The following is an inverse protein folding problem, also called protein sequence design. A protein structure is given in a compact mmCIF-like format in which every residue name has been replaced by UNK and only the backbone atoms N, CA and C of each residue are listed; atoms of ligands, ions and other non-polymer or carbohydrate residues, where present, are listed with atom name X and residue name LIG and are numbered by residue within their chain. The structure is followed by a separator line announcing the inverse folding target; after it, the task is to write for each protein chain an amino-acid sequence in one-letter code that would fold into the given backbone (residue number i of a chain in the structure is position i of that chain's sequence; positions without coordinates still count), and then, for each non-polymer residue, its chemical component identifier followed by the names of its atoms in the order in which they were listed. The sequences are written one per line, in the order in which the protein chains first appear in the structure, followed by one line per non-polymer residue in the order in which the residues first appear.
data_IF_811199999421
#
_entry.id   IF_811199999421
#
_cell.length_a   1.000
_cell.length_b   1.000
_cell.length_c   1.000
_cell.angle_alpha   90.00
_cell.angle_beta   90.00
_cell.angle_gamma   90.00
#
_symmetry.space_group_name_H-M   'P 1'
#
loop_
_entity.id
_entity.type
_entity.pdbx_description
1 polymer ?
#
# COMPACT_ATOMS: atom_id res chain seq x y z
N UNK A 1 -4.51 5.48 -16.37
CA UNK A 1 -5.65 5.12 -15.67
C UNK A 1 -7.20 6.31 -16.28
N UNK A 2 -8.06 6.09 -16.94
CA UNK A 2 -9.22 6.82 -16.66
C UNK A 2 -10.19 6.48 -16.07
N UNK A 3 -10.92 7.14 -14.89
CA UNK A 3 -12.06 7.40 -14.35
C UNK A 3 -12.56 8.24 -15.00
N UNK A 4 -14.44 7.23 -15.21
CA UNK A 4 -15.77 8.50 -16.07
C UNK A 4 -16.37 8.91 -14.86
N UNK A 5 -16.98 10.05 -15.47
CA UNK A 5 -17.85 10.75 -14.14
C UNK A 5 -19.23 9.54 -14.40
N UNK A 6 -19.56 10.06 -12.72
CA UNK A 6 -20.87 9.08 -12.34
C UNK A 6 -21.44 9.40 -13.30
N UNK A 7 -22.49 8.36 -13.32
CA UNK A 7 -23.90 8.90 -14.17
C UNK A 7 -24.84 9.40 -12.98
N UNK A 8 -25.86 10.18 -13.40
CA UNK A 8 -26.67 11.34 -12.69
C UNK A 8 -27.84 10.46 -12.85
N UNK A 9 -28.64 10.27 -11.10
CA UNK A 9 -27.87 10.68 -10.37
C UNK A 9 -26.16 9.59 -9.63
N UNK A 10 -25.58 10.77 -9.08
CA UNK A 10 -24.37 9.98 -8.70
C UNK A 10 -24.66 9.05 -7.87
N UNK A 11 -23.95 7.47 -7.61
CA UNK A 11 -24.47 6.13 -6.88
C UNK A 11 -23.72 6.87 -5.65
N UNK A 12 -24.09 6.85 -4.27
CA UNK A 12 -23.89 6.93 -2.99
C UNK A 12 -22.49 7.16 -2.62
N UNK A 13 -21.47 5.97 -3.34
CA UNK A 13 -19.97 5.38 -2.78
C UNK A 13 -19.35 6.09 -3.76
N UNK A 14 -19.33 6.19 -5.02
CA UNK A 14 -18.39 7.14 -5.90
C UNK A 14 -17.29 6.20 -6.10
N UNK A 15 -17.21 5.29 -5.93
CA UNK A 15 -15.85 3.89 -5.72
C UNK A 15 -15.43 4.32 -7.30
N UNK A 16 -14.53 4.37 -8.09
CA UNK A 16 -13.75 4.25 -8.81
C UNK A 16 -12.25 3.15 -8.66
N UNK A 17 -12.20 2.85 -7.39
CA UNK A 17 -11.04 2.09 -7.04
C UNK A 17 -10.91 1.41 -6.06
N UNK A 18 -11.42 0.35 -5.80
CA UNK A 18 -11.55 -0.32 -4.34
C UNK A 18 -10.38 -0.08 -3.15
N UNK A 19 -10.50 0.25 -1.79
CA UNK A 19 -9.56 0.53 -0.90
C UNK A 19 -8.30 -1.05 -1.32
N UNK A 20 -6.99 -0.50 -1.07
CA UNK A 20 -6.33 -1.70 -0.98
C UNK A 20 -4.96 -0.98 -0.73
N UNK A 21 -3.52 -1.89 0.05
CA UNK A 21 -2.33 -1.22 -0.50
C UNK A 21 -1.81 -2.01 -1.47
N UNK A 22 -0.65 -1.13 -2.31
CA UNK A 22 0.00 -1.88 -3.33
C UNK A 22 1.12 -2.92 -2.97
N UNK A 23 1.41 -3.93 -3.38
CA UNK A 23 2.16 -4.97 -3.36
C UNK A 23 3.20 -4.92 -3.77
N UNK A 24 3.94 -3.56 -4.41
CA UNK A 24 5.19 -3.77 -5.05
C UNK A 24 5.96 -3.33 -3.58
N UNK A 25 7.11 -2.42 -4.63
CA UNK A 25 8.25 -1.88 -3.57
C UNK A 25 7.66 0.10 -3.72
N UNK A 26 7.58 0.34 -4.57
CA UNK A 26 7.16 2.16 -4.68
C UNK A 26 6.16 2.37 -5.78
N UNK A 27 5.46 2.84 -5.65
CA UNK A 27 4.67 3.63 -6.76
C UNK A 27 4.60 4.99 -6.99
N UNK A 28 4.96 5.98 -8.19
CA UNK A 28 4.80 7.12 -8.43
C UNK A 28 3.55 7.03 -8.98
N UNK A 29 2.71 8.03 -8.59
CA UNK A 29 0.83 8.25 -9.50
C UNK A 29 1.15 9.99 -9.31
N UNK A 30 0.81 10.04 -10.61
CA UNK A 30 0.74 11.59 -11.52
C UNK A 30 -0.93 11.37 -11.43
N UNK A 31 -1.69 12.67 -11.54
CA UNK A 31 -2.66 12.44 -12.35
C UNK A 31 -3.40 13.66 -13.12
N UNK A 32 -4.36 14.37 -13.59
CA UNK A 32 -4.62 15.61 -14.24
C UNK A 32 -4.92 16.30 -12.70
N UNK A 33 -5.61 17.41 -13.43
CA UNK A 33 -6.29 18.44 -12.33
C UNK A 33 -7.63 18.02 -11.11
N UNK A 34 -8.02 17.11 -11.99
CA UNK A 34 -9.09 16.12 -11.08
C UNK A 34 -8.51 15.23 -9.91
N UNK A 35 -8.54 15.70 -8.85
CA UNK A 35 -8.72 15.28 -7.56
C UNK A 35 -9.42 14.09 -7.42
N UNK A 36 -8.97 12.89 -7.24
CA UNK A 36 -9.89 11.78 -6.20
C UNK A 36 -9.50 10.41 -5.39
N UNK A 37 -8.08 10.52 -5.28
CA UNK A 37 -7.01 10.09 -4.20
C UNK A 37 -7.96 9.96 -3.20
N UNK A 38 -8.26 8.84 -2.07
CA UNK A 38 -8.11 9.03 -0.98
C UNK A 38 -7.33 8.50 0.04
N UNK A 39 -6.80 8.36 1.36
CA UNK A 39 -5.89 8.10 2.07
C UNK A 39 -6.31 7.05 3.14
N UNK A 40 -6.20 6.40 4.45
CA UNK A 40 -6.28 6.10 5.35
C UNK A 40 -5.27 5.90 5.93
N UNK A 41 -5.15 6.72 6.51
CA UNK A 41 -4.55 6.96 8.38
C UNK A 41 -4.99 5.86 8.99
N UNK A 42 -3.74 5.27 10.15
CA UNK A 42 -4.10 4.35 11.15
C UNK A 42 -5.05 4.34 12.40
N UNK A 43 -5.11 5.01 12.24
CA UNK A 43 -6.38 6.26 13.38
C UNK A 43 -7.74 6.56 12.83
N UNK A 44 -7.85 6.57 11.26
CA UNK A 44 -8.26 8.03 10.79
C UNK A 44 -9.46 7.15 9.77
N UNK A 45 -10.49 7.97 9.47
CA UNK A 45 -11.77 7.92 8.42
C UNK A 45 -10.78 8.38 6.87
N UNK A 46 -11.15 8.04 5.96
CA UNK A 46 -10.81 8.68 4.83
C UNK A 46 -10.76 10.10 4.26
N UNK A 47 -9.52 10.52 4.07
CA UNK A 47 -8.90 11.63 4.04
C UNK A 47 -8.64 11.95 2.48
N UNK A 48 -8.50 12.96 1.36
CA UNK A 48 -7.96 13.28 0.57
C UNK A 48 -6.57 13.41 0.19
N UNK A 49 -5.91 12.59 -0.90
CA UNK A 49 -4.60 12.83 -1.04
C UNK A 49 -4.47 13.57 -2.04
N UNK A 50 -4.49 15.17 -1.82
CA UNK A 50 -4.34 16.09 -2.95
C UNK A 50 -2.93 16.18 -3.41
N UNK A 51 -2.88 16.15 -4.65
CA UNK A 51 -1.68 15.87 -5.40
C UNK A 51 -1.46 17.19 -6.26
N UNK A 52 -0.75 18.35 -5.86
CA UNK A 52 -0.89 19.36 -6.45
C UNK A 52 -0.24 19.45 -8.11
N UNK A 53 -0.61 20.35 -8.67
CA UNK A 53 -0.24 20.34 -10.22
C UNK A 53 1.64 20.60 -10.38
N UNK A 54 1.22 19.83 -10.82
CA UNK A 54 3.23 19.60 -11.87
C UNK A 54 3.95 18.58 -10.45
N UNK A 55 2.74 18.00 -9.60
CA UNK A 55 3.74 17.33 -8.40
C UNK A 55 3.36 15.44 -8.43
N UNK A 56 4.02 14.48 -8.14
CA UNK A 56 3.37 13.30 -8.08
C UNK A 56 3.51 12.68 -6.59
N UNK A 57 2.44 11.84 -6.13
CA UNK A 57 2.87 11.27 -4.93
C UNK A 57 3.49 10.07 -5.17
N UNK A 58 4.59 9.74 -3.92
CA UNK A 58 4.70 8.07 -3.95
C UNK A 58 4.35 7.47 -3.24
N UNK A 59 4.06 6.44 -3.20
CA UNK A 59 3.35 5.26 -1.86
C UNK A 59 4.10 4.00 -2.06
N UNK A 60 4.21 3.73 -0.93
CA UNK A 60 4.83 2.63 -0.17
C UNK A 60 4.16 1.37 -0.38
N UNK A 61 4.73 0.37 -1.12
CA UNK A 61 3.86 -0.88 -1.51
C UNK A 61 4.78 -1.86 -0.21
N UNK A 62 4.06 -3.31 -0.01
CA UNK A 62 4.41 -4.31 1.01
C UNK A 62 5.87 -4.48 1.16
N UNK A 63 6.15 -4.45 -0.31
CA UNK A 63 7.82 -5.42 -0.36
C UNK A 63 8.51 -4.14 0.55
N UNK A 64 8.83 -2.76 0.12
CA UNK A 64 9.35 -1.99 0.74
C UNK A 64 9.01 -2.08 2.35
N UNK A 65 7.80 -1.78 2.83
CA UNK A 65 7.92 -3.05 4.15
C UNK A 65 8.19 -3.45 4.85
N UNK A 66 8.16 -4.65 4.14
CA UNK A 66 9.14 -5.94 4.43
C UNK A 66 10.85 -5.36 4.55
N UNK A 67 11.39 -5.04 3.63
CA UNK A 67 13.17 -4.71 3.04
C UNK A 67 13.18 -3.47 4.60
N UNK A 68 12.31 -2.79 4.47
CA UNK A 68 12.32 -2.11 5.69
C UNK A 68 12.52 -2.09 7.40
N UNK A 69 12.01 -3.60 7.64
CA UNK A 69 11.95 -4.19 9.05
C UNK A 69 10.17 -3.43 9.70
N UNK A 70 9.48 -3.34 8.68
CA UNK A 70 8.45 -2.46 9.37
C UNK A 70 8.17 -0.87 9.23
N UNK A 71 9.42 -0.19 9.38
CA UNK A 71 9.95 1.07 9.51
C UNK A 71 8.44 2.12 8.55
N UNK A 72 8.70 2.00 7.25
CA UNK A 72 8.12 1.66 6.09
C UNK A 72 6.38 1.56 6.34
N UNK A 73 5.53 1.77 5.71
CA UNK A 73 4.21 1.60 6.00
C UNK A 73 3.00 2.03 4.82
N UNK A 74 2.70 0.53 4.09
CA UNK A 74 1.91 1.08 2.77
C UNK A 74 0.31 1.27 3.71
N UNK A 75 0.09 2.85 2.69
CA UNK A 75 -1.47 3.10 2.91
C UNK A 75 -2.09 2.69 2.28
N UNK A 76 -3.04 1.98 3.32
CA UNK A 76 -4.58 1.45 2.42
C UNK A 76 -4.71 3.09 1.46
N UNK A 77 -5.18 2.68 -0.03
CA UNK A 77 -5.83 3.95 -0.62
C UNK A 77 -6.73 3.53 -1.28
N UNK A 78 -7.99 4.13 -2.35
CA UNK A 78 -8.82 4.38 -2.71
C UNK A 78 -9.41 5.56 -4.26
N UNK A 79 -9.82 5.19 -5.02
CA UNK A 79 -10.37 6.14 -5.04
C UNK A 79 -11.58 6.63 -5.48
N UNK A 80 -12.64 7.71 -5.31
CA UNK A 80 -13.54 8.05 -5.50
C UNK A 80 -14.01 8.68 -6.48
N UNK A 81 -14.77 9.01 -7.32
CA UNK A 81 -14.96 10.24 -7.94
C UNK A 81 -16.61 10.73 -7.73
N UNK A 82 -16.33 12.22 -7.57
CA UNK A 82 -17.75 12.95 -7.19
C UNK A 82 -17.87 13.90 -8.20
N UNK A 83 -16.83 14.32 -8.73
CA UNK A 83 -17.04 15.69 -9.96
C UNK A 83 -17.73 15.23 -11.20
N UNK A 84 -17.81 16.31 -12.04
CA UNK A 84 -18.55 16.09 -13.61
C UNK A 84 -17.13 15.94 -14.43
N UNK A 85 -16.19 16.16 -14.28
CA UNK A 85 -14.68 16.05 -15.27
C UNK A 85 -14.26 14.72 -14.77
N UNK A 86 -13.63 14.40 -15.76
CA UNK A 86 -12.83 12.78 -15.92
C UNK A 86 -11.23 12.86 -15.65
N UNK A 87 -11.19 11.72 -14.64
CA UNK A 87 -10.20 11.39 -13.77
C UNK A 87 -9.25 10.68 -14.58
N UNK A 88 -7.69 11.21 -15.09
CA UNK A 88 -6.72 10.69 -15.63
C UNK A 88 -5.66 10.84 -14.38
N UNK A 89 -4.96 9.35 -14.60
CA UNK A 89 -3.75 9.25 -13.49
C UNK A 89 -2.91 8.33 -14.47
N UNK A 90 -1.58 7.96 -13.99
CA UNK A 90 -0.73 7.51 -14.28
C UNK A 90 0.07 6.85 -13.36
N UNK A 91 0.41 5.98 -13.12
CA UNK A 91 1.74 4.99 -12.21
C UNK A 91 2.85 4.52 -13.27
N UNK A 92 3.69 4.43 -12.41
CA UNK A 92 4.74 4.13 -12.04
C UNK A 92 5.15 2.77 -11.11
N UNK A 93 5.37 1.60 -11.70
CA UNK A 93 5.30 0.58 -10.08
C UNK A 93 6.47 -0.13 -10.03
N UNK A 94 7.57 0.11 -9.42
CA UNK A 94 8.31 -0.52 -9.12
C UNK A 94 8.29 -1.81 -8.41
N UNK A 95 8.03 -2.62 -8.95
CA UNK A 95 8.13 -4.38 -8.63
C UNK A 95 9.79 -5.07 -8.62
N UNK A 96 10.12 -5.85 -7.82
CA UNK A 96 11.06 -6.68 -7.68
C UNK A 96 10.96 -7.79 -8.46
N UNK A 97 12.04 -8.10 -9.46
CA UNK A 97 12.09 -9.29 -9.95
C UNK A 97 10.98 -10.58 -9.48
N UNK A 98 10.49 -11.34 -10.39
CA UNK A 98 9.90 -12.62 -9.96
C UNK A 98 10.04 -13.35 -9.11
N UNK A 99 11.38 -13.79 -9.52
CA UNK A 99 12.73 -14.69 -8.49
C UNK A 99 13.41 -14.27 -7.36
N UNK A 100 13.06 -13.20 -7.08
CA UNK A 100 13.90 -12.28 -6.31
C UNK A 100 13.55 -12.43 -4.84
N UNK A 101 14.45 -12.62 -3.84
CA UNK A 101 14.00 -12.71 -2.45
C UNK A 101 14.11 -11.36 -1.98
N UNK A 102 12.48 -11.07 -1.45
CA UNK A 102 12.59 -9.75 -0.89
C UNK A 102 13.07 -10.29 1.01
N UNK A 103 13.98 -9.75 1.60
CA UNK A 103 14.86 -9.56 3.07
C UNK A 103 14.66 -8.56 3.50
N UNK A 104 14.53 -7.98 5.10
CA UNK A 104 15.02 -7.30 5.66
C UNK A 104 16.33 -6.99 5.69
N UNK A 105 16.63 -5.64 5.54
CA UNK A 105 18.07 -5.58 5.47
C UNK A 105 18.71 -5.59 7.03
N UNK A 106 19.90 -5.85 6.85
CA UNK A 106 20.32 -6.07 8.20
C UNK A 106 20.97 -5.32 8.50
N UNK A 107 21.44 -3.89 8.11
CA UNK A 107 21.58 -2.66 8.76
C UNK A 107 20.17 -2.18 10.02
N UNK A 108 18.87 -2.87 9.54
CA UNK A 108 17.77 -2.30 10.10
C UNK A 108 17.31 -3.71 11.38
N UNK A 109 17.78 -4.27 11.70
CA UNK A 109 17.54 -5.13 12.57
C UNK A 109 18.91 -5.01 13.76
N UNK A 110 18.24 -4.54 15.11
CA UNK A 110 19.08 -4.46 16.06
C UNK A 110 18.36 -4.70 17.73
N UNK A 111 19.25 -4.06 18.52
CA UNK A 111 18.16 -4.46 19.95
C UNK A 111 17.31 -4.04 19.64
N UNK A 112 16.52 -3.08 19.51
CA UNK A 112 15.39 -2.36 19.75
C UNK A 112 14.18 -2.19 18.70
N UNK A 113 14.72 -2.80 17.39
CA UNK A 113 14.36 -3.66 16.53
C UNK A 113 14.30 -4.75 15.86
N UNK A 114 13.72 -5.88 16.35
CA UNK A 114 14.34 -7.35 16.23
C UNK A 114 13.89 -7.60 14.24
N UNK A 115 13.96 -8.81 13.85
CA UNK A 115 13.90 -9.55 12.92
C UNK A 115 11.93 -9.50 12.72
N UNK A 116 11.49 -8.95 11.72
CA UNK A 116 9.63 -8.71 12.18
C UNK A 116 9.10 -9.48 10.75
N UNK A 117 10.36 -9.92 9.48
CA UNK A 117 9.61 -10.49 8.69
C UNK A 117 10.86 -11.67 8.26
N UNK A 118 10.40 -12.89 7.85
CA UNK A 118 11.25 -13.78 6.89
C UNK A 118 11.24 -13.35 5.84
N UNK A 119 12.80 -13.91 5.05
CA UNK A 119 12.84 -13.79 3.53
C UNK A 119 11.99 -14.37 2.74
N UNK A 120 11.16 -13.91 1.84
CA UNK A 120 10.99 -14.92 0.77
C UNK A 120 10.29 -14.16 -0.50
N UNK A 121 10.01 -14.97 -1.32
CA UNK A 121 10.42 -14.99 -3.02
C UNK A 121 8.81 -13.92 -3.40
N UNK A 122 9.63 -12.72 -3.96
CA UNK A 122 8.19 -12.15 -5.06
C UNK A 122 7.40 -12.63 -5.25
N UNK A 123 7.47 -13.67 -6.19
CA UNK A 123 6.33 -14.11 -6.93
C UNK A 123 5.71 -15.27 -6.13
N UNK A 124 6.12 -15.48 -5.26
CA UNK A 124 5.21 -16.89 -4.01
C UNK A 124 4.61 -15.84 -3.44
N UNK A 125 4.85 -14.38 -2.92
CA UNK A 125 4.32 -13.83 -2.49
C UNK A 125 3.18 -13.29 -2.73
N UNK A 126 2.85 -12.41 -4.00
CA UNK A 126 2.20 -12.30 -4.93
C UNK A 126 1.02 -12.72 -5.49
N UNK A 127 0.95 -14.46 -5.56
CA UNK A 127 0.49 -15.61 -5.69
C UNK A 127 -0.15 -15.53 -4.57
N UNK A 128 0.26 -15.51 -3.40
CA UNK A 128 -0.49 -15.74 -2.24
C UNK A 128 -1.56 -14.73 -1.85
N UNK A 129 -1.17 -13.35 -2.11
CA UNK A 129 -2.17 -12.38 -2.01
C UNK A 129 -2.94 -12.62 -2.79
N UNK A 130 -2.72 -12.74 -4.47
CA UNK A 130 -3.98 -12.93 -5.11
C UNK A 130 -5.49 -14.16 -4.80
N UNK A 131 -4.58 -15.34 -4.48
CA UNK A 131 -5.40 -16.30 -3.65
C UNK A 131 -6.42 -16.02 -2.23
N UNK A 132 -5.87 -14.67 -1.38
CA UNK A 132 -6.39 -14.60 -0.06
C UNK A 132 -6.91 -13.07 -0.32
N UNK A 133 -6.50 -12.11 -1.33
CA UNK A 133 -7.03 -10.84 -1.34
C UNK A 133 -7.38 -10.16 0.23
N UNK A 134 -6.73 -10.20 1.08
CA UNK A 134 -6.35 -9.49 2.27
C UNK A 134 -5.49 -8.22 2.71
N UNK A 135 -5.68 -7.34 3.14
CA UNK A 135 -5.15 -6.14 3.46
C UNK A 135 -3.93 -6.68 4.37
N UNK A 136 -4.09 -7.38 5.15
CA UNK A 136 -2.88 -8.51 5.90
C UNK A 136 -1.73 -9.06 5.70
N UNK A 137 -1.89 -9.85 4.10
CA UNK A 137 -1.24 -10.47 3.78
C UNK A 137 0.00 -10.76 3.70
N UNK A 138 0.44 -9.77 3.92
CA UNK A 138 2.50 -9.43 4.07
C UNK A 138 2.30 -10.27 5.21
N UNK A 139 1.60 -9.70 6.24
CA UNK A 139 2.00 -9.83 7.70
C UNK A 139 1.76 -11.69 7.92
N UNK A 140 0.59 -12.14 7.68
CA UNK A 140 0.20 -13.63 7.46
C UNK A 140 1.25 -14.08 6.70
N UNK A 141 1.94 -13.71 5.54
CA UNK A 141 2.59 -14.51 4.52
C UNK A 141 4.09 -14.75 5.39
N UNK A 142 4.58 -13.24 5.85
CA UNK A 142 6.03 -13.23 5.56
C UNK A 142 6.17 -12.63 7.25
N UNK A 143 5.34 -12.38 8.00
CA UNK A 143 5.77 -11.69 9.48
C UNK A 143 5.87 -12.77 10.31
N UNK A 144 6.96 -12.39 11.49
CA UNK A 144 7.06 -13.34 12.24
C UNK A 144 6.44 -12.84 13.58
N UNK A 145 5.28 -13.63 14.55
CA UNK A 145 4.92 -13.49 15.22
C UNK A 145 5.95 -12.62 16.25
N UNK A 146 5.52 -11.61 16.68
CA UNK A 146 6.89 -10.84 17.85
C UNK A 146 7.13 -11.51 18.61
N UNK A 147 8.05 -11.57 19.19
CA UNK A 147 8.67 -12.74 20.48
C UNK A 147 7.62 -11.95 21.78
N UNK A 148 7.13 -12.82 22.28
CA UNK A 148 6.20 -12.57 23.55
C UNK A 148 6.82 -11.33 24.03
N UNK A 149 6.16 -10.24 24.49
CA UNK A 149 6.04 -9.12 25.09
C UNK A 149 6.18 -9.83 26.41
N UNK A 150 8.04 -9.37 26.87
CA UNK A 150 7.85 -9.81 28.57
C UNK A 150 6.87 -9.29 29.53
N UNK A 151 6.72 -10.54 29.84
CA UNK A 151 5.62 -10.87 30.90
C UNK A 151 6.00 -9.95 32.03
N UNK A 152 5.15 -8.68 32.12
CA UNK A 152 4.94 -7.89 33.57
C UNK A 152 5.08 -8.79 34.66
N UNK A 153 6.65 -8.84 35.45
CA UNK A 153 6.67 -9.34 36.47
C UNK A 153 6.76 -8.14 37.57
N UNK A 154 6.01 -8.41 38.29
CA UNK A 154 5.63 -7.98 39.54
C UNK A 154 5.17 -6.20 40.07
#
# INVERSE_FOLDING_TARGET
MKYKVPPTPAPANGIGLVAHTDKNTLTILGQNDVQGLEIQPKNGGWVPAVIPDGAFIAIVGDTLKAWSNGRLHPVRHRVVIRGEEERYSWGSFLMPKDDSTVAVADQLVDGDHPLMYRPFTYSDYLSYFVHKLSDDALEVYAGLSSPVAPACMD
#
